data_IF_520567885547
#
_entry.id   IF_520567885547
#
_cell.length_a   1.000
_cell.length_b   1.000
_cell.length_c   1.000
_cell.angle_alpha   90.00
_cell.angle_beta   90.00
_cell.angle_gamma   90.00
#
_symmetry.space_group_name_H-M   'P 1'
#
loop_
_entity.id
_entity.type
_entity.pdbx_description
1 polymer ?
#
# COMPACT_ATOMS: atom_id res chain seq x y z
N UNK A 1 -34.00 2.13 54.60
CA UNK A 1 -34.08 1.14 53.25
C UNK A 1 -34.82 1.39 52.19
N UNK A 2 -33.92 2.50 51.27
CA UNK A 2 -33.00 1.78 49.97
C UNK A 2 -33.66 2.36 48.74
N UNK A 3 -32.51 3.87 48.69
CA UNK A 3 -32.71 4.67 47.88
C UNK A 3 -31.17 4.24 46.93
N UNK A 4 -31.14 3.14 46.55
CA UNK A 4 -29.67 2.87 45.53
C UNK A 4 -29.99 2.04 44.22
N UNK A 5 -30.86 3.08 43.46
CA UNK A 5 -30.99 1.87 42.52
C UNK A 5 -30.59 3.10 41.25
N UNK A 6 -30.49 3.81 40.84
CA UNK A 6 -29.87 5.08 39.58
C UNK A 6 -28.96 5.02 39.32
N UNK A 7 -27.64 4.88 38.58
CA UNK A 7 -26.69 5.30 38.19
C UNK A 7 -25.79 3.59 38.27
N UNK A 8 -26.03 2.83 36.67
CA UNK A 8 -25.16 2.12 36.20
C UNK A 8 -25.48 1.75 34.69
N UNK A 9 -26.03 2.60 33.95
CA UNK A 9 -26.13 2.45 32.76
C UNK A 9 -26.18 3.80 31.49
N UNK A 10 -25.25 4.30 32.20
CA UNK A 10 -24.33 5.14 30.67
C UNK A 10 -22.63 5.45 30.98
N UNK A 11 -22.09 4.15 30.14
CA UNK A 11 -20.63 3.59 29.56
C UNK A 11 -20.28 2.49 29.57
N UNK A 12 -21.09 2.68 28.11
CA UNK A 12 -21.00 1.11 27.34
C UNK A 12 -21.72 1.39 25.71
N UNK A 13 -21.70 2.28 25.43
CA UNK A 13 -21.66 3.00 23.98
C UNK A 13 -20.37 3.26 22.67
N UNK A 14 -19.48 4.01 23.20
CA UNK A 14 -18.40 4.37 22.57
C UNK A 14 -17.20 3.61 22.26
N UNK A 15 -17.20 2.53 22.04
CA UNK A 15 -15.79 2.22 21.53
C UNK A 15 -17.11 0.62 20.43
N UNK A 16 -16.84 0.85 19.64
CA UNK A 16 -17.65 0.13 18.56
C UNK A 16 -17.28 1.27 17.35
N UNK A 17 -15.94 1.66 17.42
CA UNK A 17 -14.84 1.62 16.43
C UNK A 17 -15.39 0.76 15.32
N UNK A 18 -15.98 0.89 14.26
CA UNK A 18 -15.98 0.16 13.18
C UNK A 18 -14.50 -0.50 12.65
N UNK A 19 -13.87 -1.11 13.28
CA UNK A 19 -12.30 -1.66 11.79
C UNK A 19 -13.19 -2.16 10.64
N UNK A 20 -13.54 -0.38 9.76
CA UNK A 20 -13.42 -0.85 8.16
C UNK A 20 -12.38 -2.05 7.88
N UNK A 21 -12.56 -3.21 7.38
CA UNK A 21 -11.75 -3.78 6.59
C UNK A 21 -10.94 -2.90 5.55
N UNK A 22 -9.76 -1.92 6.15
CA UNK A 22 -9.06 -0.90 5.17
C UNK A 22 -8.70 -2.01 4.00
N UNK A 23 -9.45 -2.03 2.64
CA UNK A 23 -8.55 -2.62 1.79
C UNK A 23 -7.02 -2.15 1.67
N UNK A 24 -6.20 -3.52 1.60
CA UNK A 24 -5.27 -3.85 2.46
C UNK A 24 -4.09 -2.98 1.65
N UNK A 25 -3.90 -2.31 2.92
CA UNK A 25 -2.41 -1.17 2.31
C UNK A 25 -1.81 -2.55 3.05
N UNK A 26 -0.20 -2.62 1.56
CA UNK A 26 0.81 -3.90 2.21
C UNK A 26 2.09 -2.84 2.51
N UNK A 27 2.20 -1.69 1.92
CA UNK A 27 3.43 -0.88 2.36
C UNK A 27 3.03 0.77 2.81
N UNK A 28 3.58 1.04 3.36
CA UNK A 28 3.73 2.70 3.88
C UNK A 28 5.40 3.15 3.25
N UNK A 29 4.80 3.92 2.43
CA UNK A 29 6.60 4.91 1.96
C UNK A 29 7.04 5.64 2.68
N UNK A 30 8.27 6.03 2.27
CA UNK A 30 9.23 7.28 3.78
C UNK A 30 8.53 8.77 3.31
N UNK A 31 7.24 8.57 2.22
CA UNK A 31 6.28 10.19 2.21
C UNK A 31 5.27 9.71 2.49
N UNK A 32 4.93 8.78 3.44
CA UNK A 32 3.54 8.64 4.40
C UNK A 32 2.38 8.57 2.87
N UNK A 33 2.87 7.81 1.75
CA UNK A 33 2.09 6.92 1.38
C UNK A 33 1.31 5.71 1.58
N UNK A 34 0.66 5.30 1.66
CA UNK A 34 0.22 3.96 1.66
C UNK A 34 0.17 3.21 0.53
N UNK A 35 0.41 2.19 0.14
CA UNK A 35 0.76 1.65 -1.62
C UNK A 35 -0.43 0.27 -1.03
N UNK A 36 -1.55 -0.11 -2.14
CA UNK A 36 -2.30 -1.06 -2.25
C UNK A 36 -1.69 -2.27 -2.44
N UNK A 37 -1.91 -3.25 -1.85
CA UNK A 37 -1.16 -5.07 -2.60
C UNK A 37 -1.36 -5.03 -3.65
N UNK A 38 -0.37 -5.61 -4.96
CA UNK A 38 -0.64 -5.39 -6.12
C UNK A 38 -1.79 -6.56 -6.43
N UNK A 39 -2.00 -7.61 -5.79
CA UNK A 39 -3.16 -8.81 -5.21
C UNK A 39 -4.14 -8.73 -5.59
N UNK A 40 -4.34 -7.50 -4.03
CA UNK A 40 -5.89 -7.00 -4.57
C UNK A 40 -6.44 -6.34 -5.58
N UNK A 41 -5.23 -5.98 -6.54
CA UNK A 41 -5.87 -5.63 -8.14
C UNK A 41 -5.37 -6.34 -9.43
N UNK A 42 -4.76 -7.31 -8.68
CA UNK A 42 -4.91 -8.10 -9.61
C UNK A 42 -5.76 -8.70 -10.90
N UNK A 43 -5.68 -8.95 -12.05
CA UNK A 43 -6.75 -8.94 -13.28
C UNK A 43 -7.32 -8.12 -13.57
N UNK A 44 -6.78 -6.45 -12.79
CA UNK A 44 -7.84 -5.25 -14.04
C UNK A 44 -6.50 -5.21 -15.00
N UNK A 45 -7.61 -4.51 -15.99
CA UNK A 45 -7.61 -3.95 -17.03
C UNK A 45 -7.52 -2.31 -16.80
N UNK A 46 -6.04 -2.25 -17.51
CA UNK A 46 -5.90 -0.61 -17.54
C UNK A 46 -6.65 0.34 -17.88
N UNK A 47 -7.46 0.15 -19.20
CA UNK A 47 -8.62 0.85 -19.82
C UNK A 47 -9.67 1.30 -18.71
N UNK A 48 -10.11 0.04 -18.04
CA UNK A 48 -11.20 0.08 -16.43
C UNK A 48 -10.82 0.89 -15.91
N UNK A 49 -9.49 0.58 -15.04
CA UNK A 49 -9.48 1.70 -14.27
C UNK A 49 -9.01 2.60 -14.98
N UNK A 50 -8.83 3.12 -15.92
CA UNK A 50 -8.61 4.74 -16.66
C UNK A 50 -10.04 5.53 -16.32
N UNK A 51 -11.29 4.70 -16.66
CA UNK A 51 -12.55 5.09 -16.67
C UNK A 51 -12.55 5.43 -15.65
N UNK A 52 -12.54 4.26 -14.36
CA UNK A 52 -12.54 4.65 -12.85
C UNK A 52 -11.89 5.98 -12.08
N UNK A 53 -10.76 6.50 -12.71
CA UNK A 53 -10.32 7.28 -11.77
C UNK A 53 -10.23 8.74 -12.44
N UNK A 54 -10.07 10.10 -11.84
CA UNK A 54 -10.79 11.11 -12.41
C UNK A 54 -9.31 11.63 -13.23
N UNK A 55 -9.33 12.15 -14.68
CA UNK A 55 -8.65 12.93 -15.09
C UNK A 55 -7.34 13.87 -14.90
N UNK A 56 -7.76 14.82 -13.96
CA UNK A 56 -7.09 15.70 -13.13
C UNK A 56 -5.86 15.19 -11.79
N UNK A 57 -7.17 14.50 -10.75
CA UNK A 57 -6.73 13.90 -9.77
C UNK A 57 -5.99 12.76 -9.71
N UNK A 58 -6.53 11.84 -10.13
CA UNK A 58 -6.24 9.89 -10.37
C UNK A 58 -6.39 9.42 -9.83
N UNK A 59 -7.81 10.53 -8.84
CA UNK A 59 -8.18 9.48 -7.95
C UNK A 59 -9.24 8.49 -8.14
N UNK A 60 -9.67 7.51 -7.66
CA UNK A 60 -10.07 6.30 -8.32
C UNK A 60 -12.03 6.47 -7.36
N UNK A 61 -12.84 5.79 -8.45
CA UNK A 61 -14.37 6.00 -7.32
C UNK A 61 -15.31 4.61 -7.91
N UNK A 62 -15.50 3.96 -7.37
CA UNK A 62 -16.43 2.68 -7.63
C UNK A 62 -15.47 1.48 -7.36
N UNK A 63 -16.14 0.36 -8.07
CA UNK A 63 -15.66 -1.04 -8.56
C UNK A 63 -15.07 -1.56 -9.78
N UNK A 64 -13.83 -1.95 -10.12
CA UNK A 64 -13.49 -2.51 -10.76
C UNK A 64 -13.25 -4.14 -11.20
N UNK A 65 -14.22 -4.75 -12.13
CA UNK A 65 -14.24 -5.87 -11.66
C UNK A 65 -14.57 -6.72 -10.22
N UNK A 66 -15.27 -5.85 -9.74
CA UNK A 66 -15.32 -6.11 -8.21
C UNK A 66 -14.87 -5.72 -7.31
N UNK A 67 -13.22 -5.07 -7.62
CA UNK A 67 -12.58 -4.55 -6.75
C UNK A 67 -12.76 -3.27 -6.58
N UNK A 68 -13.46 -2.48 -5.47
CA UNK A 68 -13.30 -1.54 -4.79
C UNK A 68 -12.02 -0.48 -4.69
N UNK A 69 -12.34 0.18 -6.17
CA UNK A 69 -11.15 1.28 -6.03
C UNK A 69 -11.48 2.61 -5.60
N UNK A 70 -12.25 3.14 -4.91
CA UNK A 70 -12.15 4.27 -3.87
C UNK A 70 -11.67 4.70 -3.15
N UNK A 71 -11.25 6.18 -3.56
CA UNK A 71 -10.22 7.03 -2.48
C UNK A 71 -9.02 6.71 -2.66
N UNK A 72 -8.33 5.30 -3.95
CA UNK A 72 -7.19 4.89 -4.07
C UNK A 72 -6.42 5.67 -5.11
N UNK A 73 -5.65 6.43 -5.14
CA UNK A 73 -5.21 7.15 -6.26
C UNK A 73 -4.11 6.30 -7.18
N UNK A 74 -4.73 5.91 -8.34
CA UNK A 74 -3.89 5.37 -9.39
C UNK A 74 -2.46 6.11 -10.04
N UNK A 75 -1.31 5.44 -9.46
CA UNK A 75 -0.05 6.17 -9.83
C UNK A 75 0.63 6.37 -10.99
N UNK A 76 1.42 7.31 -10.94
CA UNK A 76 2.62 7.46 -12.13
C UNK A 76 3.27 6.76 -12.18
N UNK A 77 4.34 6.68 -13.21
CA UNK A 77 4.99 5.75 -13.12
C UNK A 77 6.39 6.54 -13.00
N UNK A 78 6.73 8.08 -12.32
CA UNK A 78 7.84 8.58 -11.80
C UNK A 78 7.40 8.48 -10.24
N UNK A 79 5.91 8.48 -9.60
CA UNK A 79 5.73 7.73 -8.71
C UNK A 79 6.14 6.55 -8.19
N UNK A 80 5.91 5.34 -9.24
CA UNK A 80 6.25 4.20 -8.68
C UNK A 80 7.75 3.73 -9.19
N UNK A 81 8.41 4.56 -9.81
CA UNK A 81 10.14 4.38 -9.87
C UNK A 81 10.43 4.80 -8.21
N UNK A 82 9.53 6.20 -7.77
CA UNK A 82 10.43 6.75 -6.30
C UNK A 82 10.13 5.25 -5.36
N UNK A 83 8.84 4.80 -5.23
CA UNK A 83 8.98 3.65 -4.61
C UNK A 83 9.80 2.58 -4.74
N UNK A 84 9.64 2.04 -6.01
CA UNK A 84 10.94 1.34 -6.40
C UNK A 84 12.37 0.96 -5.95
N UNK A 85 12.74 2.59 -5.66
CA UNK A 85 14.22 2.77 -5.62
C UNK A 85 14.04 3.21 -4.44
N UNK A 86 13.12 2.83 -3.22
CA UNK A 86 13.10 2.93 -2.08
C UNK A 86 12.98 1.27 -1.42
N UNK A 87 11.98 0.70 -2.01
CA UNK A 87 12.46 -0.71 -1.78
C UNK A 87 13.48 -1.43 -2.28
N UNK A 88 13.95 -1.53 -3.08
CA UNK A 88 15.35 -1.65 -3.61
C UNK A 88 16.38 -1.58 -3.27
N UNK A 89 16.47 -0.11 -3.03
CA UNK A 89 17.90 0.27 -2.54
C UNK A 89 18.66 1.24 -3.85
N UNK A 90 18.12 0.77 -5.06
CA UNK A 90 18.35 0.87 -6.64
C UNK A 90 18.04 2.27 -6.88
N UNK A 91 19.13 3.43 -7.51
CA UNK A 91 18.55 4.10 -8.61
C UNK A 91 17.48 3.91 -9.64
N UNK A 92 16.28 3.82 -9.68
CA UNK A 92 15.49 2.67 -10.47
C UNK A 92 14.80 4.60 -11.65
N UNK A 93 15.13 5.79 -10.52
CA UNK A 93 14.95 7.08 -10.92
C UNK A 93 14.59 7.75 -12.51
N UNK A 94 15.83 7.51 -13.20
CA UNK A 94 15.83 7.27 -14.90
C UNK A 94 14.89 6.43 -15.67
N UNK A 95 14.89 7.03 -17.17
CA UNK A 95 13.87 6.81 -17.73
C UNK A 95 15.07 5.28 -18.26
N UNK A 96 14.04 4.15 -18.35
CA UNK A 96 14.86 2.89 -18.71
C UNK A 96 15.93 2.34 -17.63
N UNK A 97 15.35 2.17 -16.43
CA UNK A 97 16.62 1.48 -15.23
C UNK A 97 16.02 -0.10 -15.69
N UNK A 98 17.31 -0.81 -16.08
CA UNK A 98 17.23 -2.60 -15.94
C UNK A 98 18.53 -2.62 -15.48
N UNK A 99 18.30 -3.06 -13.63
CA UNK A 99 19.16 -3.26 -12.64
C UNK A 99 19.26 -4.76 -13.15
N UNK A 100 20.16 -5.81 -12.94
CA UNK A 100 20.12 -7.16 -12.97
C UNK A 100 21.18 -7.47 -12.18
N UNK A 101 21.04 -8.65 -11.34
CA UNK A 101 21.54 -9.07 -9.79
C UNK A 101 21.69 -10.71 -9.47
N UNK A 102 22.11 -11.23 -9.66
CA UNK A 102 22.21 -12.72 -9.24
C UNK A 102 21.82 -12.89 -7.44
N UNK A 103 20.73 -13.73 -7.50
CA UNK A 103 20.28 -14.13 -5.97
C UNK A 103 20.44 -12.78 -5.22
N UNK A 104 19.81 -11.65 -5.43
CA UNK A 104 19.41 -10.20 -4.45
C UNK A 104 19.06 -10.71 -3.42
N UNK A 105 19.20 -9.66 -2.58
CA UNK A 105 18.29 -8.97 -1.05
C UNK A 105 17.57 -8.42 -1.32
N UNK A 106 17.49 -7.68 -2.51
CA UNK A 106 16.44 -6.52 -2.56
C UNK A 106 15.28 -7.27 -3.24
N UNK A 107 15.52 -8.20 -4.21
CA UNK A 107 13.94 -8.69 -4.85
C UNK A 107 13.03 -9.24 -3.91
N UNK A 108 13.47 -10.39 -3.41
CA UNK A 108 12.56 -10.72 -2.44
C UNK A 108 11.74 -10.14 -1.59
N UNK A 109 12.56 -9.22 -0.91
CA UNK A 109 11.78 -7.99 -0.02
C UNK A 109 10.88 -6.68 -0.70
N UNK A 110 11.11 -6.89 -1.81
CA UNK A 110 10.74 -5.36 -2.40
C UNK A 110 9.18 -6.68 -2.89
N UNK A 111 9.42 -7.80 -3.18
CA UNK A 111 8.16 -8.74 -3.69
C UNK A 111 6.76 -8.36 -2.35
N UNK A 112 7.78 -9.15 -1.46
CA UNK A 112 7.24 -9.24 0.02
C UNK A 112 6.17 -7.82 0.34
N UNK A 113 7.08 -6.63 -0.19
CA UNK A 113 6.30 -5.40 0.43
C UNK A 113 5.32 -4.99 -0.51
N UNK A 114 5.30 -5.78 -1.80
CA UNK A 114 4.16 -5.24 -2.76
C UNK A 114 3.46 -5.82 -2.76
N UNK A 115 3.22 -7.48 -2.72
CA UNK A 115 2.28 -8.52 -2.82
C UNK A 115 3.12 -9.61 -4.29
N UNK A 116 2.94 -10.53 -4.21
CA UNK A 116 3.59 -11.44 -5.76
C UNK A 116 2.74 -11.90 -6.39
N UNK A 117 2.15 -11.03 -7.40
CA UNK A 117 1.17 -11.31 -8.66
C UNK A 117 1.74 -12.04 -9.43
N UNK A 118 3.20 -12.84 -9.61
CA UNK A 118 3.41 -14.06 -10.34
C UNK A 118 4.33 -14.95 -9.48
N UNK A 119 3.64 -16.23 -9.40
CA UNK A 119 4.57 -17.25 -8.57
C UNK A 119 4.52 -18.30 -9.45
N UNK A 120 5.83 -18.78 -10.09
CA UNK A 120 6.45 -20.05 -10.78
C UNK A 120 6.82 -21.02 -9.80
N UNK A 121 6.32 -21.91 -8.72
CA UNK A 121 7.22 -22.53 -7.87
C UNK A 121 8.83 -23.22 -8.27
N UNK A 122 9.71 -22.70 -7.90
CA UNK A 122 10.79 -23.43 -7.96
C UNK A 122 11.59 -22.68 -8.85
N UNK A 123 11.00 -21.73 -9.98
CA UNK A 123 11.82 -21.10 -10.88
C UNK A 123 11.52 -18.97 -10.73
N UNK A 124 10.18 -18.67 -9.98
CA UNK A 124 10.27 -17.18 -9.87
C UNK A 124 9.18 -16.56 -9.32
N UNK A 125 9.14 -15.32 -8.60
CA UNK A 125 8.34 -14.88 -8.16
C UNK A 125 8.06 -13.52 -8.32
N UNK A 126 7.50 -13.04 -8.52
CA UNK A 126 7.43 -11.19 -9.31
C UNK A 126 6.31 -10.71 -8.49
N UNK A 127 6.67 -9.32 -9.03
CA UNK A 127 5.69 -7.90 -8.15
C UNK A 127 5.67 -7.61 -9.57
N UNK A 128 4.55 -7.32 -10.00
CA UNK A 128 4.43 -6.59 -11.80
C UNK A 128 2.76 -5.75 -11.52
N UNK A 129 2.92 -4.53 -12.00
CA UNK A 129 2.21 -3.41 -11.73
C UNK A 129 2.20 -2.39 -12.62
N UNK A 130 0.70 -1.83 -13.06
CA UNK A 130 0.67 -1.00 -14.21
C UNK A 130 0.59 -0.13 -13.68
N UNK A 131 0.93 1.41 -13.96
CA UNK A 131 1.16 2.62 -13.53
C UNK A 131 0.08 3.68 -14.82
N UNK A 132 -0.41 4.55 -14.76
CA UNK A 132 -1.52 5.72 -15.12
C UNK A 132 -1.14 6.21 -16.25
N UNK A 133 0.43 5.89 -17.09
CA UNK A 133 1.12 6.68 -17.95
C UNK A 133 1.11 6.14 -19.07
N UNK A 134 0.49 6.96 -20.19
CA UNK A 134 0.54 5.55 -20.96
C UNK A 134 1.29 6.31 -22.09
N UNK A 135 1.65 5.57 -22.84
CA UNK A 135 2.68 5.42 -24.11
C UNK A 135 2.07 5.54 -25.22
N UNK A 136 1.77 6.39 -26.12
CA UNK A 136 1.30 6.53 -27.21
C UNK A 136 2.24 5.98 -28.46
N UNK A 137 3.09 6.06 -28.42
CA UNK A 137 3.95 5.19 -29.30
C UNK A 137 4.59 3.76 -29.30
N UNK A 138 3.77 3.41 -27.61
CA UNK A 138 4.20 1.93 -27.76
C UNK A 138 2.58 1.58 -27.96
N UNK A 139 1.45 1.74 -27.54
CA UNK A 139 0.09 1.61 -27.51
C UNK A 139 -0.22 1.17 -26.14
N UNK A 140 0.55 1.87 -25.08
CA UNK A 140 0.30 0.53 -23.81
C UNK A 140 0.82 1.34 -22.66
N UNK A 141 -0.35 1.17 -21.45
CA UNK A 141 0.74 1.91 -20.39
C UNK A 141 2.04 1.34 -19.49
N UNK A 142 2.70 2.30 -19.29
CA UNK A 142 4.04 2.02 -18.82
C UNK A 142 3.97 1.12 -17.44
N UNK A 143 4.84 0.20 -16.46
CA UNK A 143 4.28 -0.72 -15.64
C UNK A 143 5.74 -0.95 -15.06
N UNK A 144 5.68 -1.39 -13.86
CA UNK A 144 6.74 -1.40 -12.60
C UNK A 144 7.03 -2.88 -12.47
N UNK A 145 7.96 -3.47 -12.52
CA UNK A 145 7.97 -5.01 -12.42
C UNK A 145 9.68 -4.74 -11.45
N UNK A 146 9.21 -6.27 -10.41
CA UNK A 146 10.33 -6.52 -9.65
C UNK A 146 10.11 -8.64 -9.97
N UNK A 147 11.57 -8.64 -10.25
CA UNK A 147 11.78 -10.09 -10.19
C UNK A 147 12.45 -11.06 -9.60
N UNK A 148 12.04 -12.25 -8.68
CA UNK A 148 13.16 -12.86 -8.11
C UNK A 148 12.82 -13.98 -8.32
N UNK A 149 14.25 -14.70 -9.36
CA UNK A 149 14.42 -15.77 -10.12
C UNK A 149 15.66 -16.76 -9.05
N UNK A 150 15.01 -18.01 -9.27
CA UNK A 150 15.78 -18.82 -8.98
C UNK A 150 17.14 -19.06 -9.73
N UNK A 151 18.15 -19.18 -8.78
CA UNK A 151 19.58 -19.44 -9.24
C UNK A 151 19.84 -20.57 -10.42
N UNK A 152 20.78 -19.93 -11.50
CA UNK A 152 21.79 -18.75 -12.01
C UNK A 152 20.66 -17.97 -12.94
N UNK A 153 19.73 -17.33 -12.51
CA UNK A 153 18.95 -16.51 -12.99
C UNK A 153 19.34 -15.21 -12.58
N UNK A 154 19.47 -14.23 -13.01
CA UNK A 154 19.56 -12.92 -12.10
C UNK A 154 18.01 -12.23 -11.68
N UNK A 155 17.99 -11.39 -10.66
CA UNK A 155 16.90 -10.76 -10.62
C UNK A 155 16.63 -9.63 -11.17
N UNK A 156 15.64 -9.23 -11.87
CA UNK A 156 15.51 -7.97 -12.24
C UNK A 156 14.61 -6.92 -11.74
N UNK A 157 14.70 -5.53 -11.58
CA UNK A 157 13.44 -4.43 -11.51
C UNK A 157 13.43 -3.51 -13.25
N UNK A 158 12.21 -3.38 -13.41
CA UNK A 158 11.85 -2.80 -14.58
C UNK A 158 10.71 -1.61 -14.59
N UNK A 159 11.02 -0.79 -14.88
CA UNK A 159 10.16 0.63 -15.10
C UNK A 159 9.91 1.30 -16.27
N UNK A 160 9.63 0.68 -17.49
CA UNK A 160 10.10 1.23 -19.00
C UNK A 160 9.12 0.42 -19.71
N UNK A 161 8.95 -1.14 -18.87
CA UNK A 161 7.81 -2.10 -20.06
C UNK A 161 6.19 -1.75 -20.04
N UNK A 162 5.42 -2.11 -21.20
CA UNK A 162 4.27 -1.84 -22.03
C UNK A 162 3.50 -2.88 -21.68
N UNK A 163 2.67 -2.72 -20.77
CA UNK A 163 1.16 -3.01 -20.90
C UNK A 163 -0.22 -3.10 -22.29
N UNK A 164 -0.44 -3.53 -22.89
CA UNK A 164 -1.66 -3.35 -23.57
C UNK A 164 -3.41 -3.01 -23.00
N UNK A 165 -3.77 -1.89 -23.20
CA UNK A 165 -4.44 -1.27 -21.94
C UNK A 165 -6.07 -1.93 -22.06
N UNK A 166 -5.93 -3.34 -22.94
CA UNK A 166 -7.27 -4.10 -23.33
C UNK A 166 -7.21 -5.37 -22.80
N UNK A 167 -5.81 -5.69 -22.25
CA UNK A 167 -5.78 -6.91 -21.74
C UNK A 167 -5.40 -7.23 -20.58
N UNK A 168 -6.48 -8.05 -20.16
CA UNK A 168 -6.04 -8.95 -18.67
C UNK A 168 -4.86 -9.76 -18.37
N UNK A 169 -4.70 -9.58 -17.33
CA UNK A 169 -3.32 -10.25 -16.86
C UNK A 169 -3.45 -10.63 -15.77
N UNK A 170 -3.82 -11.90 -15.01
CA UNK A 170 -3.47 -12.04 -13.83
C UNK A 170 -2.68 -12.11 -13.00
N UNK A 171 -1.26 -11.91 -13.89
CA UNK A 171 -0.24 -11.58 -13.07
C UNK A 171 0.51 -10.54 -12.73
N UNK A 172 -0.79 -9.41 -13.19
CA UNK A 172 -0.18 -7.78 -13.36
C UNK A 172 -1.47 -7.05 -12.11
N UNK A 173 -1.11 -6.11 -11.15
CA UNK A 173 -2.07 -5.41 -10.61
C UNK A 173 -1.80 -4.34 -11.41
N UNK A 174 -2.08 -3.20 -10.32
CA UNK A 174 -2.51 -2.09 -10.50
C UNK A 174 -1.14 -1.38 -9.41
N UNK A 175 -0.71 -0.33 -9.34
CA UNK A 175 0.27 0.64 -8.46
C UNK A 175 -0.66 2.20 -8.10
N UNK A 176 -1.14 1.31 -6.92
CA UNK A 176 -2.31 2.63 -6.08
C UNK A 176 -1.82 2.91 -4.51
N UNK A 177 -1.98 4.04 -4.75
CA UNK A 177 -1.77 4.88 -3.59
C UNK A 177 -2.56 5.91 -2.90
N UNK A 178 -2.69 5.83 -0.94
CA UNK A 178 -3.28 7.14 -0.62
C UNK A 178 -2.38 7.52 0.45
N UNK A 179 -2.79 9.00 0.95
CA UNK A 179 -2.54 9.05 1.94
C UNK A 179 -2.40 8.64 3.34
N UNK A 180 -1.40 7.68 3.76
CA UNK A 180 -1.28 6.81 5.11
C UNK A 180 -1.71 7.56 6.28
N UNK A 181 -3.48 7.57 7.02
CA UNK A 181 -4.51 7.86 8.13
C UNK A 181 -3.45 7.28 8.94
N UNK A 182 -1.89 7.45 9.29
CA UNK A 182 -1.29 7.35 10.62
C UNK A 182 -1.83 8.46 11.42
N UNK A 183 -3.04 7.93 12.60
CA UNK A 183 -3.80 8.20 13.57
C UNK A 183 -2.37 8.82 14.19
N UNK A 184 -2.52 10.14 14.56
CA UNK A 184 -1.39 10.78 15.65
C UNK A 184 -1.27 9.84 16.43
N UNK A 185 -0.02 9.37 17.05
CA UNK A 185 -0.46 8.78 18.11
C UNK A 185 -0.39 9.94 19.08
N UNK A 186 -1.79 9.53 20.13
CA UNK A 186 -2.72 10.79 20.71
C UNK A 186 -1.44 10.79 22.01
N UNK A 187 -0.16 11.38 21.87
CA UNK A 187 0.61 12.10 23.12
C UNK A 187 0.09 13.05 23.86
N UNK A 188 -0.88 13.42 23.41
CA UNK A 188 -1.89 14.26 24.45
C UNK A 188 -2.55 12.74 25.39
N UNK A 189 -3.07 11.68 24.97
CA UNK A 189 -3.24 10.76 25.78
C UNK A 189 -2.17 9.91 26.47
N UNK A 190 -1.21 9.59 25.97
CA UNK A 190 0.12 8.99 26.92
C UNK A 190 0.47 10.33 27.71
N UNK A 191 0.74 11.81 27.79
CA UNK A 191 0.95 12.72 28.58
C UNK A 191 -0.33 12.87 29.68
N UNK A 192 -1.52 12.74 29.12
CA UNK A 192 -2.15 12.72 30.29
C UNK A 192 -2.54 11.68 31.22
N UNK A 193 -2.24 10.53 30.50
CA UNK A 193 -1.98 8.90 31.14
C UNK A 193 -0.82 9.36 32.26
N UNK A 194 0.16 9.44 31.77
CA UNK A 194 1.33 10.30 32.68
C UNK A 194 1.44 11.27 33.94
N UNK A 195 0.36 12.19 33.23
CA UNK A 195 0.44 12.93 34.44
C UNK A 195 -0.80 12.78 35.25
N UNK A 196 -1.94 12.20 35.03
CA UNK A 196 -2.86 11.36 35.67
C UNK A 196 -1.95 10.43 36.94
N UNK A 197 -1.11 9.09 36.44
CA UNK A 197 -0.86 8.17 36.90
C UNK A 197 0.21 8.97 37.98
N UNK A 198 0.95 10.36 37.79
CA UNK A 198 1.74 10.97 38.64
C UNK A 198 0.91 12.00 39.23
N UNK A 199 -0.26 12.13 39.29
CA UNK A 199 -1.19 12.93 39.98
C UNK A 199 -1.56 11.61 41.29
N UNK A 200 -1.83 10.90 41.23
CA UNK A 200 -2.22 9.00 41.95
C UNK A 200 -1.45 8.78 42.52
N UNK A 201 0.38 8.94 42.32
CA UNK A 201 1.39 8.31 42.91
C UNK A 201 1.35 9.26 44.03
N UNK A 202 1.12 10.85 43.86
CA UNK A 202 1.52 11.88 44.72
C UNK A 202 0.89 11.64 46.15
N UNK A 203 -0.30 11.16 45.38
CA UNK A 203 -1.81 11.09 46.51
C UNK A 203 -1.61 10.03 47.64
N UNK A 204 -0.96 8.98 47.27
CA UNK A 204 -0.60 7.76 48.37
C UNK A 204 0.50 7.50 48.80
N UNK A 205 1.75 9.03 48.65
CA UNK A 205 2.74 9.21 49.39
C UNK A 205 2.28 10.35 50.54
N UNK A 206 1.06 11.19 50.66
CA UNK A 206 0.82 11.96 51.46
C UNK A 206 -0.62 10.97 52.84
N UNK A 207 -0.87 10.15 52.43
CA UNK A 207 -1.56 8.83 53.26
C UNK A 207 -0.62 8.09 54.18
N UNK A 208 0.38 8.34 53.80
CA UNK A 208 1.44 7.78 54.87
C UNK A 208 2.18 8.56 55.88
#
# INVERSE_FOLDING_TARGET
MNRFLKSALTVGYGLAFLAATSAHASYIDSNGLEWRDLTDTAEIIPNSLDSACDDTTFVCSGDVLSVSVDGWIWASITEVRSLLSELTGLDVSVSNPSYAESDSAWAPSAIGALGATLITPGTVTASIGVSRDYSVAAGGYLKGEVWDYVTPRDDFVYTDRIMPGQIDDPDIGAFMYRQANVPEPSSLALLLAGVAGLGFARRKRLQK
#
